data_IF_817936729367
#
_entry.id   IF_817936729367
#
_cell.length_a   1.000
_cell.length_b   1.000
_cell.length_c   1.000
_cell.angle_alpha   90.00
_cell.angle_beta   90.00
_cell.angle_gamma   90.00
#
_symmetry.space_group_name_H-M   'P 1'
#
loop_
_entity.id
_entity.type
_entity.pdbx_description
1 polymer ?
#
# COMPACT_ATOMS: atom_id res chain seq x y z
N UNK A 1 17.64 15.88 -55.76
CA UNK A 1 17.00 15.16 -55.34
C UNK A 1 17.48 14.70 -53.93
N UNK A 2 16.90 15.01 -52.83
CA UNK A 2 17.10 14.85 -51.22
C UNK A 2 16.87 13.40 -50.98
N UNK A 3 18.01 12.89 -49.94
CA UNK A 3 17.75 11.67 -49.47
C UNK A 3 17.28 11.96 -47.97
N UNK A 4 16.01 11.47 -47.95
CA UNK A 4 15.18 11.46 -46.56
C UNK A 4 15.99 10.67 -45.98
N UNK A 5 16.74 10.31 -44.64
CA UNK A 5 17.07 9.79 -43.67
C UNK A 5 15.90 9.70 -42.92
N UNK A 6 15.51 8.33 -42.62
CA UNK A 6 14.34 7.72 -41.88
C UNK A 6 15.54 7.71 -40.74
N UNK A 7 15.14 8.61 -39.53
CA UNK A 7 15.16 8.42 -38.22
C UNK A 7 14.51 7.31 -37.51
N UNK A 8 15.58 6.22 -37.34
CA UNK A 8 14.52 5.21 -36.53
C UNK A 8 14.42 5.66 -35.54
N UNK A 9 13.42 6.24 -34.66
CA UNK A 9 13.42 6.39 -33.26
C UNK A 9 12.89 5.14 -32.69
N UNK A 10 14.29 4.46 -31.63
CA UNK A 10 14.51 3.75 -30.75
C UNK A 10 13.44 3.78 -29.64
N UNK A 11 11.75 3.28 -30.04
CA UNK A 11 10.97 4.06 -29.18
C UNK A 11 11.26 2.40 -27.59
N UNK A 12 10.92 4.20 -26.77
CA UNK A 12 11.81 3.33 -25.13
C UNK A 12 10.96 3.27 -24.15
N UNK A 13 10.32 1.91 -24.00
CA UNK A 13 10.15 1.44 -22.99
C UNK A 13 9.60 2.64 -21.56
N UNK A 14 8.12 3.07 -22.07
CA UNK A 14 7.48 3.98 -20.59
C UNK A 14 7.19 3.06 -19.25
N UNK A 15 7.14 4.20 -18.31
CA UNK A 15 7.08 3.46 -17.02
C UNK A 15 5.97 3.66 -16.53
N UNK A 16 4.80 2.54 -16.69
CA UNK A 16 3.35 2.89 -15.76
C UNK A 16 3.33 2.97 -14.15
N UNK A 17 3.03 3.80 -13.46
CA UNK A 17 2.83 4.08 -12.34
C UNK A 17 1.66 4.02 -11.80
N UNK A 18 0.88 3.03 -11.61
CA UNK A 18 -0.80 2.94 -11.00
C UNK A 18 -0.99 3.56 -9.52
N UNK A 19 -1.36 3.96 -9.42
CA UNK A 19 -2.26 4.72 -8.00
C UNK A 19 -3.85 4.09 -7.87
N UNK A 20 -3.93 3.46 -7.00
CA UNK A 20 -5.42 2.75 -6.46
C UNK A 20 -5.73 4.14 -5.56
N UNK A 21 -6.90 4.40 -5.31
CA UNK A 21 -7.44 5.06 -4.25
C UNK A 21 -8.62 4.82 -3.76
N UNK A 22 -8.83 5.19 -2.12
CA UNK A 22 -10.12 5.28 -2.01
C UNK A 22 -10.68 6.71 -1.73
N UNK A 23 -11.95 6.08 -1.96
CA UNK A 23 -12.73 7.81 -2.38
C UNK A 23 -13.76 7.94 -0.48
N UNK A 24 -14.01 9.01 0.02
CA UNK A 24 -14.36 9.26 1.36
C UNK A 24 -16.04 9.66 0.96
N UNK A 25 -16.55 10.19 -0.23
CA UNK A 25 -17.70 10.43 -0.40
C UNK A 25 -18.08 10.12 -2.16
N UNK A 26 -19.19 10.18 -2.45
CA UNK A 26 -19.76 10.45 -3.97
C UNK A 26 -19.71 8.56 -4.31
N UNK A 27 -19.98 9.31 -5.71
CA UNK A 27 -20.97 7.73 -6.61
C UNK A 27 -19.89 6.40 -6.82
N UNK A 28 -18.68 6.36 -6.70
CA UNK A 28 -17.69 5.05 -6.26
C UNK A 28 -16.91 5.28 -5.00
N UNK A 29 -16.38 3.73 -4.72
CA UNK A 29 -15.77 3.59 -3.56
C UNK A 29 -14.21 3.81 -3.71
N UNK A 30 -13.98 3.82 -5.28
CA UNK A 30 -12.07 3.98 -5.24
C UNK A 30 -11.93 3.92 -6.89
N UNK A 31 -10.73 4.61 -7.41
CA UNK A 31 -10.31 4.27 -8.39
C UNK A 31 -9.08 4.02 -9.16
N UNK A 32 -8.94 3.52 -10.27
CA UNK A 32 -7.00 3.18 -10.50
C UNK A 32 -6.89 4.60 -11.53
N UNK A 33 -5.73 4.75 -11.12
CA UNK A 33 -5.14 6.14 -11.95
C UNK A 33 -3.67 5.60 -12.73
N UNK A 34 -3.32 6.04 -13.48
CA UNK A 34 -1.87 5.86 -14.23
C UNK A 34 -1.15 6.70 -14.30
N UNK A 35 -0.22 6.98 -14.05
CA UNK A 35 0.81 7.64 -14.21
C UNK A 35 1.69 7.21 -14.84
N UNK A 36 1.97 8.21 -16.40
CA UNK A 36 3.17 7.61 -16.85
C UNK A 36 4.70 8.32 -16.91
N UNK A 37 5.42 7.92 -16.69
CA UNK A 37 7.00 8.07 -16.96
C UNK A 37 7.73 7.84 -17.73
N UNK A 38 8.73 9.14 -18.35
CA UNK A 38 10.02 8.84 -19.00
C UNK A 38 11.04 7.38 -18.33
N UNK A 39 11.34 7.29 -19.60
CA UNK A 39 12.98 6.55 -19.05
C UNK A 39 13.44 7.43 -18.15
N UNK A 40 13.84 8.49 -18.01
CA UNK A 40 14.25 9.19 -17.17
C UNK A 40 13.54 9.35 -15.50
N UNK A 41 12.27 8.90 -15.53
CA UNK A 41 11.34 9.21 -14.30
C UNK A 41 11.04 10.41 -14.00
N UNK A 42 10.64 10.95 -15.71
CA UNK A 42 10.19 12.16 -15.78
C UNK A 42 8.44 12.07 -15.53
N UNK A 43 7.62 12.98 -14.89
CA UNK A 43 6.05 12.79 -15.35
C UNK A 43 6.17 13.24 -16.77
N UNK A 44 5.28 11.95 -17.64
CA UNK A 44 4.82 12.43 -18.91
C UNK A 44 3.57 13.77 -18.71
N UNK A 45 3.53 14.44 -19.94
CA UNK A 45 2.39 15.23 -20.56
C UNK A 45 1.91 16.51 -19.10
N UNK A 46 2.79 17.22 -18.84
CA UNK A 46 2.77 18.11 -17.63
C UNK A 46 3.70 19.53 -17.44
N UNK A 47 4.41 19.69 -18.82
CA UNK A 47 5.03 21.21 -19.08
C UNK A 47 4.20 22.08 -19.52
N UNK A 48 3.92 23.23 -19.03
CA UNK A 48 4.00 24.81 -19.18
C UNK A 48 2.69 25.25 -18.81
N UNK A 49 1.47 24.60 -18.47
CA UNK A 49 0.81 24.87 -17.77
C UNK A 49 0.32 26.06 -16.48
N UNK A 50 -0.48 26.52 -16.49
CA UNK A 50 -0.84 28.19 -15.74
C UNK A 50 -1.79 27.20 -14.38
N UNK A 51 -2.32 25.83 -14.67
CA UNK A 51 -2.65 24.45 -13.50
C UNK A 51 -2.25 23.11 -13.94
N UNK A 52 -2.01 22.53 -12.79
CA UNK A 52 -1.78 20.84 -12.95
C UNK A 52 -2.69 19.72 -13.76
N UNK A 53 -1.82 19.80 -14.93
CA UNK A 53 -2.77 18.64 -15.72
C UNK A 53 -3.55 17.53 -15.01
N UNK A 54 -4.92 17.27 -15.68
CA UNK A 54 -5.69 16.54 -15.08
C UNK A 54 -5.59 14.93 -15.04
N UNK A 55 -6.08 14.24 -14.40
CA UNK A 55 -5.47 12.67 -14.97
C UNK A 55 -7.15 12.05 -14.38
N UNK A 56 -7.41 11.37 -15.67
CA UNK A 56 -8.21 10.70 -15.43
C UNK A 56 -8.30 9.35 -15.06
N UNK A 57 -9.70 8.61 -14.34
CA UNK A 57 -9.18 7.33 -14.00
C UNK A 57 -9.15 6.24 -14.78
N UNK A 58 -8.17 5.19 -14.90
CA UNK A 58 -8.27 4.34 -15.75
C UNK A 58 -8.94 3.56 -15.67
N UNK A 59 -9.61 3.44 -14.13
CA UNK A 59 -10.58 2.49 -14.10
C UNK A 59 -12.14 3.17 -12.66
N UNK A 60 -12.76 3.10 -12.33
CA UNK A 60 -13.75 3.06 -10.99
C UNK A 60 -14.24 1.69 -10.88
N UNK A 61 -14.30 1.64 -9.45
CA UNK A 61 -14.68 0.79 -8.73
C UNK A 61 -16.03 0.58 -7.87
N UNK A 62 -16.92 0.46 -7.83
CA UNK A 62 -18.21 -0.19 -7.26
C UNK A 62 -18.91 1.10 -6.90
N UNK A 63 -20.13 1.16 -7.50
CA UNK A 63 -21.25 2.43 -7.89
C UNK A 63 -21.41 2.39 -6.30
N UNK A 64 -21.73 3.25 -5.73
CA UNK A 64 -22.50 3.63 -4.78
C UNK A 64 -24.19 3.94 -4.12
N UNK A 65 -24.52 2.70 -5.06
CA UNK A 65 -26.08 2.83 -4.67
C UNK A 65 -26.51 1.89 -3.30
N UNK A 66 -27.47 2.54 -2.84
CA UNK A 66 -27.98 2.82 -1.37
C UNK A 66 -28.25 1.60 -0.48
N UNK A 67 -27.01 0.91 0.05
CA UNK A 67 -27.43 0.20 1.18
C UNK A 67 -25.76 -0.35 1.54
N UNK A 68 -24.70 0.24 0.95
CA UNK A 68 -23.63 -0.02 1.56
C UNK A 68 -23.28 0.89 2.75
N UNK A 69 -22.70 0.71 3.71
CA UNK A 69 -21.31 1.10 5.14
C UNK A 69 -21.01 2.42 4.40
N UNK A 70 -20.52 3.88 5.55
CA UNK A 70 -20.25 4.77 4.47
C UNK A 70 -18.61 4.55 4.01
N UNK A 71 -18.07 4.14 4.82
CA UNK A 71 -16.54 3.93 4.60
C UNK A 71 -16.17 2.49 4.06
N UNK A 72 -15.04 2.63 3.17
CA UNK A 72 -14.52 1.52 2.73
C UNK A 72 -13.50 1.69 2.57
N UNK A 73 -11.98 0.62 2.79
CA UNK A 73 -10.48 0.39 2.19
C UNK A 73 -10.17 -0.29 1.47
N UNK A 74 -9.41 -0.21 0.81
CA UNK A 74 -8.99 -1.10 -0.65
C UNK A 74 -7.69 -1.41 0.08
N UNK A 75 -7.82 -2.92 0.13
CA UNK A 75 -6.19 -3.36 0.48
C UNK A 75 -5.86 -3.75 -1.14
N UNK A 76 -4.70 -3.53 -1.94
CA UNK A 76 -4.78 -3.89 -3.45
C UNK A 76 -2.95 -4.99 -3.31
N UNK A 77 -2.93 -5.85 -4.28
CA UNK A 77 -1.59 -6.15 -4.71
C UNK A 77 -1.66 -6.54 -5.83
N UNK A 78 -0.60 -7.06 -6.67
CA UNK A 78 -0.19 -6.65 -7.91
C UNK A 78 0.92 -8.16 -8.35
N UNK A 79 0.39 -8.76 -9.08
CA UNK A 79 0.80 -9.86 -9.30
C UNK A 79 0.99 -10.23 -10.99
N UNK A 80 2.02 -10.29 -11.82
CA UNK A 80 1.77 -10.51 -12.74
C UNK A 80 0.66 -9.77 -13.56
N UNK A 81 0.70 -8.24 -13.64
CA UNK A 81 -0.24 -7.80 -14.45
C UNK A 81 -1.53 -7.87 -14.23
N UNK A 82 -2.25 -8.37 -12.89
CA UNK A 82 -3.19 -8.76 -12.43
C UNK A 82 -3.35 -7.99 -10.89
N UNK A 83 -4.08 -7.27 -10.92
CA UNK A 83 -4.80 -5.93 -9.62
C UNK A 83 -5.82 -6.95 -8.50
N UNK A 84 -5.38 -7.56 -7.57
CA UNK A 84 -5.88 -8.08 -6.59
C UNK A 84 -6.28 -7.36 -5.57
N UNK A 85 -7.92 -7.03 -4.86
CA UNK A 85 -8.74 -6.13 -4.40
C UNK A 85 -9.34 -6.65 -3.48
N UNK A 86 -9.23 -6.24 -2.18
CA UNK A 86 -9.60 -6.67 -1.20
C UNK A 86 -10.56 -5.99 -0.27
N UNK A 87 -11.48 -5.76 -0.39
CA UNK A 87 -12.36 -4.95 0.30
C UNK A 87 -13.00 -4.94 1.75
N UNK A 88 -12.27 -3.91 2.19
CA UNK A 88 -12.73 -4.00 3.87
C UNK A 88 -13.70 -2.97 4.16
N UNK A 89 -15.01 -3.31 5.13
CA UNK A 89 -15.38 -2.10 5.45
C UNK A 89 -14.62 -1.21 6.52
N UNK A 90 -14.78 0.03 6.50
CA UNK A 90 -13.86 0.66 7.21
C UNK A 90 -15.08 0.98 8.37
N UNK A 91 -14.54 0.24 9.50
CA UNK A 91 -15.75 0.37 11.10
C UNK A 91 -15.91 1.53 11.20
N UNK A 92 -17.05 1.88 11.54
CA UNK A 92 -17.64 2.69 12.50
C UNK A 92 -17.68 1.19 13.78
N UNK A 93 -16.61 1.28 14.69
CA UNK A 93 -16.77 -0.24 15.67
C UNK A 93 -16.08 1.19 16.43
N UNK A 94 -16.46 1.57 17.35
CA UNK A 94 -16.73 1.88 18.76
C UNK A 94 -16.20 0.92 19.63
N UNK A 95 -15.23 0.70 20.52
CA UNK A 95 -15.26 -0.33 21.63
C UNK A 95 -16.73 -0.49 21.72
N UNK A 96 -16.50 -2.35 21.32
CA UNK A 96 -17.65 -3.11 21.75
C UNK A 96 -18.44 -2.76 23.08
N UNK A 97 -19.42 -2.11 23.62
CA UNK A 97 -20.23 -1.79 24.81
C UNK A 97 -21.01 -3.19 24.49
N UNK A 98 -20.57 -3.88 25.85
CA UNK A 98 -21.29 -5.08 26.17
C UNK A 98 -23.32 -5.06 25.96
N UNK A 99 -23.25 -3.99 26.30
CA UNK A 99 -25.10 -3.80 26.32
C UNK A 99 -25.86 -3.46 25.12
N UNK A 100 -24.95 -3.28 23.87
CA UNK A 100 -25.89 -3.04 22.67
C UNK A 100 -26.48 -4.52 21.79
N UNK A 101 -27.79 -4.59 22.23
CA UNK A 101 -28.54 -5.64 21.44
C UNK A 101 -28.13 -6.05 20.20
N UNK A 102 -27.44 -7.06 20.16
CA UNK A 102 -27.20 -7.70 18.74
C UNK A 102 -28.22 -7.60 17.26
N UNK A 103 -28.21 -6.57 16.73
CA UNK A 103 -28.94 -6.21 15.61
C UNK A 103 -27.48 -6.97 14.71
N UNK A 104 -27.99 -7.63 14.11
CA UNK A 104 -27.15 -8.18 13.00
C UNK A 104 -26.79 -7.53 11.99
N UNK A 105 -25.34 -7.15 11.87
CA UNK A 105 -24.84 -6.09 10.95
C UNK A 105 -25.53 -7.07 9.74
N UNK A 106 -26.41 -6.33 8.78
CA UNK A 106 -26.72 -6.35 7.63
C UNK A 106 -25.38 -6.90 7.11
N UNK A 107 -24.70 -8.29 6.58
CA UNK A 107 -23.66 -8.40 5.97
C UNK A 107 -23.74 -7.37 4.55
N UNK A 108 -23.27 -6.85 4.42
CA UNK A 108 -22.64 -6.93 2.71
C UNK A 108 -22.14 -7.68 2.53
N UNK A 109 -22.26 -7.99 1.24
CA UNK A 109 -21.14 -9.22 0.16
C UNK A 109 -19.47 -8.28 0.63
N UNK A 110 -19.32 -8.34 2.23
CA UNK A 110 -18.39 -6.90 2.54
C UNK A 110 -16.54 -7.45 2.19
N UNK A 111 -16.70 -8.64 1.48
CA UNK A 111 -14.88 -8.98 1.25
C UNK A 111 -14.68 -9.95 0.29
N UNK A 112 -15.67 -9.79 -1.02
CA UNK A 112 -15.76 -10.35 -2.58
C UNK A 112 -14.08 -9.71 -2.77
N UNK A 113 -13.39 -11.02 -2.73
CA UNK A 113 -11.91 -10.36 -3.50
C UNK A 113 -12.84 -10.10 -5.50
N UNK A 114 -12.29 -9.51 -5.70
CA UNK A 114 -11.67 -8.61 -6.82
C UNK A 114 -10.46 -8.97 -7.74
N UNK A 115 -9.92 -9.21 -9.22
CA UNK A 115 -8.88 -9.24 -9.57
C UNK A 115 -9.16 -8.08 -10.84
N UNK A 116 -8.61 -7.17 -11.36
CA UNK A 116 -8.51 -6.26 -12.09
C UNK A 116 -7.18 -6.92 -13.12
N UNK A 117 -7.88 -7.11 -14.35
CA UNK A 117 -6.80 -7.39 -15.21
C UNK A 117 -6.19 -5.98 -15.43
N UNK A 118 -4.99 -5.28 -16.04
CA UNK A 118 -4.81 -3.96 -16.18
C UNK A 118 -4.74 -3.99 -17.72
N UNK A 119 -4.44 -5.17 -18.83
CA UNK A 119 -4.40 -5.24 -19.98
C UNK A 119 -5.78 -4.75 -20.53
N UNK A 120 -7.06 -5.86 -20.01
CA UNK A 120 -8.20 -6.00 -20.73
C UNK A 120 -9.00 -4.96 -20.08
N UNK A 121 -8.73 -4.73 -18.78
CA UNK A 121 -9.44 -3.58 -17.94
C UNK A 121 -10.44 -4.58 -17.54
N UNK A 122 -10.58 -5.86 -17.70
CA UNK A 122 -11.58 -7.34 -17.39
C UNK A 122 -11.56 -7.10 -15.84
N UNK A 123 -12.38 -7.01 -14.95
CA UNK A 123 -12.98 -7.02 -13.58
C UNK A 123 -13.62 -8.40 -13.34
N UNK A 124 -13.03 -9.52 -12.73
CA UNK A 124 -13.32 -10.82 -12.16
C UNK A 124 -13.07 -10.91 -10.61
N UNK A 125 -14.00 -11.53 -10.23
CA UNK A 125 -14.25 -11.67 -8.80
C UNK A 125 -13.75 -13.19 -8.15
N UNK A 126 -12.83 -13.36 -6.97
CA UNK A 126 -12.41 -14.19 -6.77
C UNK A 126 -12.87 -14.81 -5.03
N UNK A 127 -12.51 -16.21 -4.92
CA UNK A 127 -13.21 -16.58 -3.22
C UNK A 127 -12.23 -15.48 -2.35
N UNK A 128 -13.88 -15.17 -1.53
CA UNK A 128 -13.01 -14.14 -0.43
C UNK A 128 -11.96 -15.01 0.66
N UNK A 129 -11.50 -14.51 1.23
CA UNK A 129 -10.59 -15.30 3.07
C UNK A 129 -12.33 -15.62 3.78
N UNK A 130 -11.65 -17.06 4.24
CA UNK A 130 -12.69 -17.72 4.99
C UNK A 130 -13.35 -17.18 6.21
N UNK A 131 -12.52 -16.46 6.95
CA UNK A 131 -13.09 -15.38 7.99
C UNK A 131 -14.01 -14.46 7.21
N UNK A 132 -14.84 -13.95 8.61
CA UNK A 132 -15.60 -12.30 7.70
C UNK A 132 -14.58 -11.06 8.53
N UNK A 133 -13.89 -10.66 7.76
CA UNK A 133 -12.60 -9.72 8.57
C UNK A 133 -13.26 -8.22 8.04
N UNK A 134 -13.24 -7.82 9.44
CA UNK A 134 -13.75 -6.36 9.52
C UNK A 134 -12.42 -5.37 8.57
N UNK A 135 -11.26 -5.58 8.69
CA UNK A 135 -10.07 -4.66 7.82
C UNK A 135 -8.85 -5.88 8.13
N UNK A 136 -7.84 -4.99 6.93
CA UNK A 136 -6.77 -6.15 7.36
C UNK A 136 -6.03 -5.47 6.33
N UNK A 137 -4.67 -6.31 6.64
CA UNK A 137 -3.22 -5.69 4.95
C UNK A 137 -3.54 -6.90 4.35
N UNK A 138 -3.40 -6.51 2.84
CA UNK A 138 -2.58 -7.53 1.76
C UNK A 138 -1.77 -7.55 1.42
N UNK A 139 -1.04 -8.74 1.76
CA UNK A 139 0.54 -8.57 0.91
C UNK A 139 0.92 -9.73 -0.02
N UNK A 140 1.98 -9.41 -1.02
CA UNK A 140 2.48 -10.21 -1.34
C UNK A 140 3.75 -10.56 -1.61
N UNK A 141 3.75 -12.07 -1.22
CA UNK A 141 5.11 -12.53 -1.00
C UNK A 141 5.34 -14.17 -1.40
N UNK A 142 6.50 -14.38 -1.90
CA UNK A 142 6.52 -15.94 -2.16
C UNK A 142 5.18 -16.17 -3.05
N UNK A 143 5.04 -16.10 -4.05
CA UNK A 143 4.28 -16.11 -5.17
C UNK A 143 2.32 -16.24 -4.74
N UNK A 144 2.64 -16.06 -3.25
CA UNK A 144 1.13 -15.59 -2.51
C UNK A 144 0.89 -14.47 -2.41
N UNK A 145 -0.89 -14.41 -2.10
CA UNK A 145 -1.27 -13.79 -1.52
C UNK A 145 -1.88 -13.93 0.09
N UNK A 146 -1.26 -12.87 1.06
CA UNK A 146 -1.41 -13.12 2.53
C UNK A 146 -2.74 -12.26 2.89
N UNK A 147 -3.18 -12.52 3.85
CA UNK A 147 -4.23 -11.58 4.26
C UNK A 147 -4.12 -11.72 6.42
N UNK A 148 -3.08 -10.74 6.78
CA UNK A 148 -3.42 -10.37 7.71
C UNK A 148 -4.98 -9.20 8.06
N UNK A 149 -5.52 -9.73 9.46
CA UNK A 149 -6.35 -9.19 10.44
C UNK A 149 -5.65 -7.89 11.09
N UNK A 150 -6.32 -6.58 11.05
CA UNK A 150 -5.73 -5.66 11.85
C UNK A 150 -5.78 -5.69 13.02
N UNK A 151 -5.40 -5.57 14.27
CA UNK A 151 -5.29 -6.10 15.92
C UNK A 151 -6.57 -4.91 16.07
N UNK A 152 -6.60 -3.62 15.86
CA UNK A 152 -7.64 -2.73 16.29
C UNK A 152 -9.52 -3.22 16.00
N UNK A 153 -9.43 -4.07 15.21
CA UNK A 153 -10.44 -4.73 14.78
C UNK A 153 -11.32 -5.52 15.76
N UNK A 154 -10.58 -6.06 17.16
CA UNK A 154 -11.27 -7.22 17.72
C UNK A 154 -11.22 -7.31 19.50
N UNK A 155 -12.39 -7.86 20.10
CA UNK A 155 -11.77 -8.04 22.09
C UNK A 155 -11.98 -9.84 21.32
N UNK A 156 -11.95 -10.74 20.00
CA UNK A 156 -11.52 -11.83 20.18
C UNK A 156 -10.88 -12.29 19.45
N UNK A 157 -9.67 -13.56 19.62
CA UNK A 157 -9.26 -13.88 18.49
C UNK A 157 -9.41 -14.85 17.54
N UNK A 158 -9.21 -14.54 16.38
CA UNK A 158 -9.75 -15.82 15.23
C UNK A 158 -8.54 -16.46 14.91
N UNK A 159 -8.83 -17.49 14.92
CA UNK A 159 -8.24 -18.77 14.55
C UNK A 159 -8.13 -18.53 13.18
N UNK A 160 -8.51 -17.37 12.51
CA UNK A 160 -8.00 -17.57 10.62
C UNK A 160 -8.13 -16.16 10.70
N UNK A 161 -7.06 -15.71 12.02
CA UNK A 161 -6.55 -13.93 11.97
C UNK A 161 -5.53 -13.86 10.63
N UNK A 162 -5.18 -14.89 10.14
CA UNK A 162 -3.65 -14.84 9.19
C UNK A 162 -4.17 -15.54 8.11
N UNK A 163 -4.06 -15.77 6.91
CA UNK A 163 -4.61 -16.55 5.62
C UNK A 163 -3.72 -16.47 4.50
N UNK A 164 -3.24 -17.44 3.62
CA UNK A 164 -2.90 -17.48 2.80
C UNK A 164 -3.38 -18.12 1.60
N UNK A 165 -3.72 -16.94 0.46
CA UNK A 165 -4.44 -17.46 -0.58
C UNK A 165 -3.30 -17.90 -2.10
N UNK A 166 -3.56 -19.11 -2.46
CA UNK A 166 -3.27 -19.70 -3.88
C UNK A 166 -3.79 -19.11 -4.95
N UNK A 167 -3.54 -18.37 -5.87
CA UNK A 167 -3.93 -17.78 -7.13
C UNK A 167 -3.97 -18.43 -8.10
N UNK A 168 -3.69 -20.12 -8.05
CA UNK A 168 -2.96 -20.90 -9.12
C UNK A 168 -4.54 -21.61 -8.61
N UNK A 169 -4.86 -22.09 -7.67
CA UNK A 169 -5.90 -22.97 -7.11
C UNK A 169 -6.96 -22.53 -6.39
N UNK A 170 -7.12 -21.21 -6.42
CA UNK A 170 -7.65 -20.21 -6.35
C UNK A 170 -9.01 -20.84 -4.91
N UNK A 171 -7.93 -20.89 -3.99
CA UNK A 171 -8.01 -21.50 -2.24
C UNK A 171 -7.45 -20.58 -0.99
N UNK A 172 -8.03 -20.44 -0.28
CA UNK A 172 -7.34 -19.90 1.04
C UNK A 172 -7.11 -20.79 1.66
N UNK A 173 -6.01 -20.69 2.44
CA UNK A 173 -6.01 -21.49 3.70
C UNK A 173 -5.02 -20.33 4.78
N UNK A 174 -5.66 -20.90 5.88
CA UNK A 174 -5.60 -20.91 7.59
C UNK A 174 -4.13 -20.70 7.68
N UNK A 175 -3.40 -19.56 8.46
CA UNK A 175 -1.98 -19.99 8.86
C UNK A 175 -1.85 -20.00 10.61
N UNK A 176 -0.94 -20.08 11.04
CA UNK A 176 -1.01 -19.77 12.20
C UNK A 176 -1.11 -18.23 12.85
N UNK A 177 -2.26 -17.93 13.65
CA UNK A 177 -2.90 -16.98 13.83
C UNK A 177 -1.64 -15.97 14.62
N UNK A 178 -1.69 -14.75 14.16
CA UNK A 178 -1.05 -13.67 14.86
C UNK A 178 -1.01 -13.42 16.11
N UNK A 179 0.04 -13.50 16.85
CA UNK A 179 -0.12 -13.96 18.47
C UNK A 179 -0.98 -12.28 19.13
N UNK A 180 -1.86 -12.00 19.10
CA UNK A 180 -2.49 -11.00 19.70
C UNK A 180 -2.62 -10.94 20.86
N UNK A 181 -2.20 -9.76 22.07
CA UNK A 181 -2.52 -9.36 23.06
C UNK A 181 -3.60 -8.50 23.44
N UNK A 182 -4.41 -8.53 24.49
CA UNK A 182 -5.71 -7.57 24.67
C UNK A 182 -5.08 -6.02 24.99
N UNK A 183 -4.04 -6.07 25.46
CA UNK A 183 -3.21 -5.33 25.30
C UNK A 183 -3.27 -4.27 23.85
N UNK A 184 -3.26 -4.77 22.55
CA UNK A 184 -3.09 -4.39 21.18
C UNK A 184 -4.42 -3.75 20.75
N UNK A 185 -5.39 -3.61 21.39
CA UNK A 185 -6.91 -3.02 21.23
C UNK A 185 -6.36 -1.68 20.97
N UNK A 186 -5.66 -0.82 20.57
CA UNK A 186 -5.14 0.51 19.60
C UNK A 186 -4.09 0.03 18.57
N UNK A 187 -3.83 -1.21 18.35
CA UNK A 187 -2.53 -1.30 17.48
C UNK A 187 -3.28 -1.87 16.02
N UNK A 188 -2.63 -0.60 14.84
CA UNK A 188 -2.65 -1.32 13.72
C UNK A 188 -1.39 -1.90 13.37
N UNK A 189 -1.63 -2.42 12.38
CA UNK A 189 -0.52 -2.78 10.90
C UNK A 189 -0.55 -1.58 9.96
N UNK A 190 0.91 -0.98 10.22
CA UNK A 190 0.67 0.46 8.69
C UNK A 190 1.92 -0.29 8.04
N UNK A 191 3.34 -1.02 7.82
CA UNK A 191 3.34 -1.35 6.70
C UNK A 191 3.85 -3.18 6.63
N UNK A 192 4.55 -3.29 5.57
CA UNK A 192 5.48 -4.62 5.49
C UNK A 192 6.61 -4.94 5.00
N UNK A 193 7.57 -5.62 4.82
CA UNK A 193 8.60 -6.43 4.24
C UNK A 193 8.71 -7.89 4.28
N UNK A 194 9.08 -8.39 2.46
CA UNK A 194 9.14 -9.65 2.65
C UNK A 194 11.11 -9.43 2.63
N UNK A 195 11.54 -10.61 3.39
CA UNK A 195 12.89 -11.08 3.80
C UNK A 195 13.23 -12.68 3.77
N UNK A 196 14.32 -12.87 3.18
CA UNK A 196 14.43 -14.12 3.73
C UNK A 196 13.87 -15.68 4.28
N UNK A 197 12.83 -15.69 3.23
CA UNK A 197 11.34 -16.26 3.67
C UNK A 197 10.85 -15.91 5.04
N UNK A 198 10.81 -15.01 5.38
CA UNK A 198 9.48 -14.66 6.43
C UNK A 198 9.24 -13.25 5.61
N UNK A 199 8.14 -12.45 6.44
CA UNK A 199 7.29 -11.57 6.23
C UNK A 199 7.51 -10.66 7.61
N UNK A 200 8.01 -9.17 7.12
CA UNK A 200 7.51 -8.64 8.65
C UNK A 200 7.00 -7.90 8.52
N UNK A 201 5.95 -7.28 9.64
CA UNK A 201 5.11 -6.44 9.44
C UNK A 201 5.54 -5.42 11.06
N UNK A 202 5.37 -4.26 10.40
CA UNK A 202 5.31 -2.87 11.29
C UNK A 202 4.21 -2.76 11.93
N UNK A 203 4.10 -2.24 13.29
CA UNK A 203 3.20 -2.13 14.00
C UNK A 203 3.01 -0.90 14.84
N UNK A 204 2.25 -0.09 14.82
CA UNK A 204 2.15 1.09 15.09
C UNK A 204 0.88 0.94 16.74
N UNK A 205 1.11 1.50 17.47
CA UNK A 205 0.30 1.68 18.62
C UNK A 205 1.14 1.66 20.01
N UNK A 206 0.30 1.79 20.96
CA UNK A 206 1.05 1.64 22.41
C UNK A 206 1.55 -0.19 23.05
N UNK A 207 2.74 -0.19 23.01
CA UNK A 207 3.40 -1.14 23.49
C UNK A 207 4.18 -1.84 22.35
N UNK A 208 5.44 -2.72 22.94
CA UNK A 208 5.98 -3.45 21.75
C UNK A 208 5.72 -4.57 21.92
N UNK A 209 6.01 -5.23 20.51
CA UNK A 209 7.07 -4.77 19.35
C UNK A 209 6.59 -4.08 18.42
N UNK A 210 7.16 -3.07 18.43
CA UNK A 210 6.66 -2.48 16.91
C UNK A 210 7.07 -3.52 15.48
N UNK A 211 7.25 -5.01 15.31
CA UNK A 211 7.75 -5.48 14.57
C UNK A 211 7.72 -6.93 14.65
N UNK A 212 6.80 -7.67 14.01
CA UNK A 212 6.67 -8.82 14.29
C UNK A 212 7.21 -9.89 12.90
N UNK A 213 7.80 -10.65 12.64
CA UNK A 213 8.24 -11.55 11.50
C UNK A 213 7.25 -12.87 11.82
N UNK A 214 6.95 -13.15 10.22
CA UNK A 214 6.14 -14.50 10.03
C UNK A 214 7.31 -15.28 9.57
N UNK A 215 7.69 -16.62 9.88
CA UNK A 215 8.31 -17.27 9.14
C UNK A 215 7.37 -18.30 8.13
N UNK A 216 6.95 -18.18 6.72
CA UNK A 216 6.55 -19.31 6.13
C UNK A 216 7.20 -20.80 6.32
N UNK A 217 8.06 -20.66 6.03
CA UNK A 217 8.61 -22.30 6.17
C UNK A 217 8.76 -23.26 7.74
N UNK A 218 7.94 -22.28 8.63
CA UNK A 218 8.01 -22.92 10.39
C UNK A 218 6.03 -22.43 10.53
N UNK A 219 5.70 -21.47 9.59
CA UNK A 219 4.49 -21.78 10.17
C UNK A 219 4.61 -20.51 11.37
N UNK A 220 5.29 -20.04 11.93
CA UNK A 220 5.72 -19.50 13.11
C UNK A 220 6.07 -17.42 13.30
N UNK A 221 5.72 -17.18 14.35
CA UNK A 221 5.51 -15.77 14.40
C UNK A 221 7.02 -15.34 15.68
N UNK A 222 7.72 -14.13 15.45
CA UNK A 222 8.70 -13.55 16.17
C UNK A 222 8.29 -12.16 16.18
N UNK A 223 8.77 -11.44 17.56
CA UNK A 223 9.36 -10.54 17.60
C UNK A 223 10.37 -9.77 16.99
N UNK A 224 10.62 -8.93 16.35
CA UNK A 224 11.84 -7.90 15.39
C UNK A 224 12.75 -7.20 16.38
N UNK A 225 13.46 -7.67 17.31
CA UNK A 225 14.54 -6.80 17.57
C UNK A 225 14.38 -4.87 16.82
N UNK A 226 13.85 -4.28 17.13
CA UNK A 226 14.21 -2.81 16.55
C UNK A 226 14.32 -1.83 17.17
N UNK A 227 14.30 -0.73 17.19
CA UNK A 227 14.33 0.75 18.47
C UNK A 227 13.10 0.89 17.53
N UNK A 228 12.06 1.64 18.84
CA UNK A 228 11.19 1.95 18.66
C UNK A 228 10.68 2.86 17.05
N UNK A 229 10.36 2.27 16.26
CA UNK A 229 9.98 2.81 15.13
C UNK A 229 8.82 1.99 14.33
N UNK A 230 8.13 2.81 13.36
CA UNK A 230 7.09 2.03 12.30
C UNK A 230 7.41 2.50 11.05
N UNK A 231 6.85 1.71 9.93
CA UNK A 231 6.83 2.36 8.53
C UNK A 231 5.66 2.06 8.25
N UNK A 232 5.18 2.52 6.84
CA UNK A 232 3.74 2.87 6.29
C UNK A 232 3.83 1.95 5.29
N UNK A 233 3.25 1.39 4.59
CA UNK A 233 3.48 0.74 3.09
C UNK A 233 4.32 -0.75 2.74
N UNK A 234 4.58 -0.70 1.91
CA UNK A 234 5.75 -1.86 1.22
C UNK A 234 6.51 -1.33 1.20
N UNK A 235 7.91 -1.72 2.49
CA UNK A 235 9.02 -1.87 1.94
C UNK A 235 10.18 -2.47 1.29
N UNK A 236 11.15 -2.20 0.78
CA UNK A 236 11.86 -2.18 -0.38
C UNK A 236 13.06 -3.55 0.67
N UNK A 237 13.36 -4.58 0.14
CA UNK A 237 14.72 -5.04 0.93
C UNK A 237 15.73 -5.35 -0.08
N UNK A 238 16.97 -4.83 -0.46
CA UNK A 238 18.37 -4.93 -0.96
C UNK A 238 19.42 -5.24 -0.02
N UNK A 239 19.86 -6.58 -0.44
CA UNK A 239 20.79 -7.16 0.20
C UNK A 239 20.82 -7.49 1.95
N UNK A 240 21.05 -6.61 2.53
CA UNK A 240 21.62 -6.08 3.89
C UNK A 240 20.47 -4.79 4.47
N UNK A 241 19.89 -4.10 3.45
CA UNK A 241 19.11 -2.81 3.84
C UNK A 241 17.74 -2.73 3.70
N UNK A 242 17.28 -2.88 4.77
CA UNK A 242 15.57 -2.44 3.99
C UNK A 242 15.37 -0.84 4.06
N UNK A 243 14.53 -0.56 2.63
CA UNK A 243 14.39 1.26 2.63
C UNK A 243 12.52 0.89 2.44
N UNK A 244 12.15 1.98 3.28
CA UNK A 244 10.71 2.02 3.84
C UNK A 244 10.52 3.52 3.93
N UNK A 245 9.22 3.77 3.85
CA UNK A 245 8.06 5.35 3.77
C UNK A 245 8.20 5.24 5.32
N UNK A 246 8.37 6.52 6.05
CA UNK A 246 8.20 6.76 7.43
C UNK A 246 7.00 7.10 7.88
N UNK A 247 6.08 7.06 8.80
CA UNK A 247 4.73 7.41 9.19
C UNK A 247 4.77 9.18 9.04
N UNK A 248 5.97 9.90 8.81
CA UNK A 248 6.44 11.14 8.64
C UNK A 248 5.77 11.55 7.20
N UNK A 249 5.03 12.58 6.88
CA UNK A 249 4.78 12.66 5.51
C UNK A 249 6.30 13.09 5.24
N UNK A 250 6.61 12.17 3.88
CA UNK A 250 7.51 12.68 2.70
C UNK A 250 8.93 12.13 3.19
N UNK A 251 9.27 11.65 4.15
CA UNK A 251 10.11 10.99 5.02
C UNK A 251 10.42 9.49 4.53
N UNK A 252 11.62 9.22 4.17
CA UNK A 252 12.18 7.60 4.12
C UNK A 252 13.38 7.66 5.07
N UNK A 253 13.04 5.87 4.99
CA UNK A 253 14.32 5.56 6.19
C UNK A 253 14.64 4.66 5.57
N UNK A 254 16.47 4.24 6.13
CA UNK A 254 16.61 2.62 6.26
C UNK A 254 17.05 2.18 7.57
N UNK A 255 16.88 1.05 7.16
CA UNK A 255 17.31 -0.37 8.64
C UNK A 255 18.89 -1.10 7.64
N UNK A 256 19.67 -1.33 8.45
CA UNK A 256 19.83 -2.08 8.59
C UNK A 256 19.73 -3.52 8.81
N UNK A 257 19.70 -4.82 8.43
CA UNK A 257 19.13 -5.78 8.65
C UNK A 257 20.65 -6.85 9.03
N UNK A 258 20.26 -6.92 10.69
CA UNK A 258 21.42 -7.54 11.35
C UNK A 258 21.22 -8.81 11.45
N UNK A 259 21.46 -9.87 10.84
CA UNK A 259 21.81 -11.14 11.12
C UNK A 259 22.51 -11.85 11.94
N UNK A 260 21.73 -12.86 13.08
CA UNK A 260 22.58 -13.17 14.15
C UNK A 260 21.95 -14.98 13.70
N UNK A 261 23.47 -15.92 13.11
CA UNK A 261 23.39 -16.99 12.80
C UNK A 261 22.66 -17.62 14.58
N UNK A 262 21.73 -18.60 14.66
CA UNK A 262 21.40 -19.53 16.05
C UNK A 262 21.91 -20.64 16.13
N UNK A 263 21.88 -20.78 17.26
CA UNK A 263 22.45 -22.44 17.44
C UNK A 263 21.50 -23.69 17.24
N UNK A 264 20.32 -22.89 16.66
CA UNK A 264 18.91 -23.42 16.11
C UNK A 264 18.98 -23.53 14.78
N UNK A 265 20.31 -23.55 13.93
CA UNK A 265 20.21 -23.27 12.57
C UNK A 265 19.40 -22.29 11.40
N UNK A 266 18.44 -21.48 12.18
CA UNK A 266 18.43 -20.56 11.38
C UNK A 266 18.73 -18.94 12.16
N UNK A 267 18.68 -18.22 10.68
CA UNK A 267 18.74 -17.20 11.05
C UNK A 267 17.58 -16.34 11.67
N UNK A 268 18.01 -15.56 12.91
CA UNK A 268 17.13 -14.74 13.96
C UNK A 268 17.85 -13.02 13.26
N UNK A 269 16.39 -12.40 12.66
CA UNK A 269 16.87 -11.15 12.16
C UNK A 269 16.55 -9.93 13.14
N UNK A 270 17.53 -8.44 13.23
CA UNK A 270 16.66 -8.15 13.99
C UNK A 270 17.30 -6.40 12.72
N UNK A 271 16.66 -5.44 13.39
CA UNK A 271 17.08 -4.01 12.39
C UNK A 271 17.29 -3.19 13.48
N UNK A 272 18.38 -3.04 12.96
CA UNK A 272 19.86 -1.88 13.21
C UNK A 272 18.67 -0.40 13.70
N UNK A 273 18.83 0.84 13.68
CA UNK A 273 18.65 1.93 14.30
C UNK A 273 17.99 2.62 12.80
N UNK A 274 17.03 3.00 12.69
CA UNK A 274 16.53 3.54 11.86
C UNK A 274 17.45 4.92 11.10
N UNK A 275 18.02 5.05 10.27
CA UNK A 275 18.88 5.88 9.26
C UNK A 275 17.36 6.76 8.16
N UNK A 276 17.14 8.13 8.65
CA UNK A 276 16.49 9.29 8.01
C UNK A 276 17.60 9.84 6.41
N UNK A 277 16.87 9.38 5.60
CA UNK A 277 17.66 9.43 4.11
C UNK A 277 17.71 10.88 3.89
N UNK A 278 18.45 11.42 3.43
CA UNK A 278 18.64 13.03 3.29
C UNK A 278 18.62 13.20 1.79
N UNK A 279 18.08 14.36 1.42
CA UNK A 279 17.70 14.97 -0.03
C UNK A 279 16.62 15.15 -0.56
N UNK A 280 15.90 14.51 0.18
CA UNK A 280 14.15 14.66 -0.51
C UNK A 280 13.62 16.35 -0.20
N UNK A 281 13.41 16.91 -1.16
CA UNK A 281 12.79 18.04 -1.69
C UNK A 281 11.77 17.91 -2.76
N UNK A 282 10.30 17.70 -1.93
CA UNK A 282 9.26 17.84 -2.52
C UNK A 282 8.74 19.55 -2.82
N UNK A 283 8.73 19.53 -4.57
CA UNK A 283 8.19 20.80 -4.46
C UNK A 283 6.79 21.36 -4.46
N UNK A 284 6.03 20.55 -4.22
CA UNK A 284 4.57 20.47 -4.10
C UNK A 284 4.04 19.64 -3.24
N UNK A 285 4.54 20.22 -1.86
CA UNK A 285 3.82 18.98 -0.64
C UNK A 285 2.21 19.31 -0.50
N UNK A 286 1.35 18.57 -0.57
CA UNK A 286 0.25 18.49 0.01
C UNK A 286 -0.26 19.01 1.23
N UNK A 287 -1.18 20.08 1.23
CA UNK A 287 -1.47 20.62 2.38
C UNK A 287 -1.50 19.65 3.97
N UNK A 288 -1.10 19.92 5.01
CA UNK A 288 -0.57 19.11 5.87
C UNK A 288 -1.85 18.53 6.63
N UNK A 289 -2.64 19.21 6.72
CA UNK A 289 -4.24 18.71 7.83
C UNK A 289 -4.47 17.38 7.47
N UNK A 290 -4.77 16.70 6.57
CA UNK A 290 -4.65 15.61 5.43
C UNK A 290 -3.73 14.89 4.46
N UNK A 291 -2.43 14.22 5.23
CA UNK A 291 -2.20 13.41 3.67
C UNK A 291 -2.01 12.12 4.05
N UNK A 292 -2.27 11.44 2.84
CA UNK A 292 -2.04 10.05 2.21
C UNK A 292 -0.89 10.00 1.22
N UNK A 293 0.10 8.72 1.61
CA UNK A 293 1.46 8.88 0.82
C UNK A 293 1.38 7.40 0.47
N UNK A 294 2.16 6.73 -0.52
CA UNK A 294 2.64 5.30 -0.54
C UNK A 294 3.75 5.80 -1.50
N UNK A 295 4.64 4.37 -1.50
CA UNK A 295 6.08 4.70 -1.96
C UNK A 295 5.87 3.31 -2.98
N UNK A 296 5.94 4.04 -4.30
CA UNK A 296 5.89 2.61 -5.37
C UNK A 296 7.48 2.35 -5.70
N UNK A 297 8.22 1.24 -6.23
CA UNK A 297 9.10 0.79 -6.34
C UNK A 297 9.27 0.40 -7.45
N UNK A 298 10.11 1.60 -8.28
CA UNK A 298 10.53 1.60 -10.11
C UNK A 298 11.10 0.51 -10.86
N UNK A 299 11.98 -0.27 -9.65
CA UNK A 299 13.06 -1.34 -9.88
C UNK A 299 14.61 -0.48 -9.43
N UNK A 300 15.24 -1.50 -8.91
CA UNK A 300 16.61 -1.40 -7.95
C UNK A 300 16.82 -0.52 -6.84
N UNK A 301 17.48 0.48 -6.70
CA UNK A 301 17.03 1.49 -5.66
C UNK A 301 16.41 3.27 -6.12
N UNK A 302 15.29 3.21 -7.36
CA UNK A 302 14.61 4.03 -7.76
C UNK A 302 12.90 3.80 -6.95
N UNK A 303 12.40 4.80 -6.88
CA UNK A 303 11.27 4.73 -6.75
C UNK A 303 10.19 6.26 -6.95
N UNK A 304 8.66 6.03 -6.77
CA UNK A 304 8.54 6.96 -7.11
C UNK A 304 7.43 7.18 -5.47
N UNK A 305 7.58 8.29 -5.16
CA UNK A 305 6.50 8.91 -3.82
C UNK A 305 5.24 9.27 -4.64
N UNK A 306 4.12 8.49 -4.31
CA UNK A 306 3.16 9.43 -4.77
C UNK A 306 2.55 10.25 -3.66
N UNK A 307 2.01 11.52 -3.36
CA UNK A 307 1.23 11.67 -2.05
C UNK A 307 0.04 12.77 -2.89
N UNK A 308 -1.46 12.73 -1.52
CA UNK A 308 -2.39 13.44 -1.76
C UNK A 308 -2.48 13.83 -0.64
N UNK A 309 -3.26 15.12 -0.62
CA UNK A 309 -4.11 15.84 1.06
C UNK A 309 -5.05 16.44 0.50
N UNK A 310 -6.13 16.63 1.21
CA UNK A 310 -7.14 17.21 0.76
C UNK A 310 -7.62 17.86 2.56
N UNK A 311 -8.64 19.26 2.16
CA UNK A 311 -9.15 19.72 2.47
C UNK A 311 -10.26 19.87 2.33
N UNK A 312 -11.79 19.74 3.85
CA UNK A 312 -12.75 20.02 3.84
C UNK A 312 -13.93 21.08 3.30
N UNK A 313 -12.84 22.21 2.65
CA UNK A 313 -13.20 23.04 1.64
C UNK A 313 -13.60 22.53 0.19
N UNK A 314 -14.31 22.30 -0.22
CA UNK A 314 -15.23 21.93 -1.89
C UNK A 314 -14.27 22.70 -2.25
N UNK A 315 -13.46 22.19 -3.23
CA UNK A 315 -12.98 22.00 -4.45
C UNK A 315 -13.01 20.58 -5.25
N UNK A 316 -13.26 20.88 -6.86
CA UNK A 316 -13.76 19.83 -7.31
C UNK A 316 -12.28 19.09 -7.84
N UNK A 317 -11.25 19.41 -7.10
CA UNK A 317 -9.90 18.46 -7.47
C UNK A 317 -9.19 18.58 -6.25
N UNK A 318 -8.43 17.89 -6.83
CA UNK A 318 -7.67 17.46 -5.50
C UNK A 318 -6.09 17.06 -5.98
N UNK A 319 -5.42 17.63 -5.49
CA UNK A 319 -3.68 17.35 -5.94
C UNK A 319 -2.96 16.17 -5.37
N UNK A 320 -2.41 15.73 -6.59
CA UNK A 320 -1.75 14.21 -6.76
C UNK A 320 0.06 14.72 -7.02
N UNK A 321 0.82 14.55 -5.83
CA UNK A 321 2.17 15.04 -5.87
C UNK A 321 2.78 13.74 -6.33
N UNK A 322 3.38 13.72 -6.79
CA UNK A 322 4.34 12.39 -7.79
C UNK A 322 5.63 12.96 -7.55
N UNK A 323 6.49 12.32 -6.74
CA UNK A 323 7.74 12.51 -7.04
C UNK A 323 8.65 11.17 -7.60
N UNK A 324 9.88 11.20 -8.26
CA UNK A 324 10.31 10.22 -8.62
C UNK A 324 11.77 10.40 -8.02
N UNK A 325 12.57 9.56 -7.56
CA UNK A 325 14.04 9.67 -7.16
C UNK A 325 14.66 8.49 -6.67
N UNK A 326 15.98 8.48 -6.64
CA UNK A 326 17.17 7.29 -6.65
C UNK A 326 17.67 7.50 -5.46
N UNK A 327 17.91 6.23 -4.91
CA UNK A 327 18.79 6.02 -3.38
C UNK A 327 20.25 5.86 -3.75
N UNK A 328 21.13 7.07 -3.94
CA UNK A 328 22.26 7.03 -4.39
C UNK A 328 23.55 6.30 -3.15
N UNK A 329 24.62 6.04 -3.08
CA UNK A 329 25.87 5.50 -2.09
C UNK A 329 25.30 6.62 -0.50
N UNK A 330 25.55 6.09 0.17
CA UNK A 330 25.57 6.94 1.67
C UNK A 330 24.19 6.79 1.85
N UNK A 331 23.46 6.32 1.57
CA UNK A 331 21.78 6.89 1.56
C UNK A 331 21.18 8.16 1.43
N UNK A 332 21.58 8.57 0.54
CA UNK A 332 21.20 10.29 -0.08
C UNK A 332 20.00 9.91 -1.22
N UNK A 333 19.23 10.82 -1.06
CA UNK A 333 18.24 10.95 -2.06
C UNK A 333 18.78 12.03 -3.39
N UNK A 334 18.60 11.30 -4.06
CA UNK A 334 18.35 12.49 -5.54
C UNK A 334 17.11 12.45 -6.37
N UNK A 335 16.25 13.26 -6.72
CA UNK A 335 15.19 13.74 -6.99
C UNK A 335 15.50 13.41 -8.25
N UNK A 336 14.80 13.14 -9.31
CA UNK A 336 15.16 13.01 -10.25
C UNK A 336 13.91 13.68 -11.72
N UNK A 337 12.53 13.45 -10.88
CA UNK A 337 11.79 14.37 -11.07
C UNK A 337 10.46 14.85 -10.28
N UNK A 338 10.27 15.53 -10.25
CA UNK A 338 8.64 16.19 -8.78
C UNK A 338 7.74 16.95 -10.14
N UNK A 339 6.61 16.57 -10.05
CA UNK A 339 5.48 17.25 -10.47
C UNK A 339 4.33 16.98 -9.73
N UNK A 340 3.05 17.48 -10.06
CA UNK A 340 1.73 17.71 -9.57
C UNK A 340 0.67 17.75 -10.60
N UNK A 341 -0.16 16.90 -10.63
CA UNK A 341 -1.53 16.58 -11.14
C UNK A 341 -2.72 16.88 -10.48
N UNK A 342 -3.99 17.28 -11.03
CA UNK A 342 -5.11 17.52 -10.38
C UNK A 342 -5.58 16.30 -10.87
N UNK A 343 -6.39 15.70 -9.96
CA UNK A 343 -7.89 14.62 -9.84
C UNK A 343 -8.73 15.07 -9.24
N UNK A 344 -9.77 15.36 -10.45
CA UNK A 344 -11.45 15.61 -10.61
C UNK A 344 -11.50 14.76 -9.46
N UNK A 345 -12.13 15.41 -8.54
CA UNK A 345 -12.68 14.49 -7.37
C UNK A 345 -14.60 14.61 -7.95
N UNK A 346 -15.18 15.04 -8.84
CA UNK A 346 -16.44 14.90 -9.18
C UNK A 346 -17.39 15.54 -8.35
N UNK A 347 -17.50 15.70 -7.19
CA UNK A 347 -17.87 16.23 -6.22
C UNK A 347 -17.53 15.27 -4.68
N UNK A 348 -16.98 14.76 -4.79
CA UNK A 348 -16.60 13.84 -3.48
C UNK A 348 -16.05 15.02 -2.65
N UNK A 349 -15.62 14.51 -1.20
CA UNK A 349 -15.13 14.85 -0.12
C UNK A 349 -13.94 14.96 -0.08
N UNK A 350 -13.63 13.76 -1.01
CA UNK A 350 -12.21 13.64 -0.88
C UNK A 350 -11.51 12.29 -1.56
N UNK A 351 -10.41 11.90 -1.09
CA UNK A 351 -9.69 10.44 -1.58
C UNK A 351 -8.42 10.11 -0.72
N UNK A 352 -8.19 8.71 -0.18
CA UNK A 352 -6.75 8.46 0.14
C UNK A 352 -6.35 7.89 -0.81
N UNK A 353 -4.45 7.93 -0.95
CA UNK A 353 -3.54 6.54 -1.83
C UNK A 353 -3.73 5.78 -0.39
N UNK A 354 -4.39 4.66 -1.46
CA UNK A 354 -4.06 3.33 -0.96
C UNK A 354 -3.33 1.99 -1.31
N UNK A 355 -3.03 2.08 -2.19
CA UNK A 355 -1.87 0.95 -3.21
C UNK A 355 -0.89 2.05 -3.99
N UNK A 356 -0.21 1.77 -4.52
CA UNK A 356 0.67 2.13 -5.73
C UNK A 356 1.75 1.01 -6.24
N UNK A 357 1.42 0.83 -7.29
CA UNK A 357 2.53 -0.35 -7.97
C UNK A 357 2.46 0.20 -9.43
N UNK A 358 4.01 -0.68 -9.97
CA UNK A 358 4.60 -0.61 -11.29
C UNK A 358 3.78 -1.31 -11.95
N UNK A 359 4.16 -1.71 -13.34
CA UNK A 359 3.71 -2.68 -14.24
C UNK A 359 4.95 -3.73 -13.98
N UNK A 360 4.59 -5.18 -13.53
CA UNK A 360 5.03 -5.86 -13.81
C UNK A 360 5.67 -7.03 -15.21
#
# INVERSE_FOLDING_TARGET
>A
MSMKGESSSKQGEEISVFVLVTTFEGDFYGALFEVKLDRRGQVMGGCGATQPPLLDPVARFFEKDSNIPEFYTFGGVCICNKLYLLLSSGSDIGPCNDDDEITTPKKPDSLNGYILDIKTRALVKFSPPKASKSSGTVIHAYEKIYFLLDPFCFPCEPEDSFERYDPINDSWESLKPFPYSKDWATTKITGHAVYDGSILFSIYGHRQPAVMAYHENRDYWEPVKVEDFCWSGKALVVGNTMYALSLQPGEVIAFSIITDQTDEGHAAFSLGKPSLLSGMEIKFPPNPSRRSQYLAHLGGLEFCLVQSGFTYKGNDRQPLSITTFRIEEGNNIKILHSAVRDVDIEGFSGFLVSFCFTQC
#
